data_IF_443735242901
#
_entry.id   IF_443735242901
#
_cell.length_a   1.000
_cell.length_b   1.000
_cell.length_c   1.000
_cell.angle_alpha   90.00
_cell.angle_beta   90.00
_cell.angle_gamma   90.00
#
_symmetry.space_group_name_H-M   'P 1'
#
loop_
_entity.id
_entity.type
_entity.pdbx_description
1 polymer ?
#
# COMPACT_ATOMS: atom_id res chain seq x y z
N UNK A 1 -17.55 12.72 9.81
CA UNK A 1 -15.87 11.87 9.20
C UNK A 1 -16.71 12.32 7.71
N UNK A 2 -15.85 13.46 7.08
CA UNK A 2 -15.67 13.71 5.92
C UNK A 2 -15.41 12.69 4.97
N UNK A 3 -15.55 12.78 3.41
CA UNK A 3 -15.43 12.15 2.38
C UNK A 3 -13.41 11.42 2.67
N UNK A 4 -13.14 10.64 2.47
CA UNK A 4 -11.65 10.30 2.11
C UNK A 4 -11.33 10.88 0.97
N UNK A 5 -10.07 10.37 0.96
CA UNK A 5 -9.25 11.17 -0.58
C UNK A 5 -9.15 9.83 -1.41
N UNK A 6 -9.06 9.68 -2.66
CA UNK A 6 -8.75 8.70 -3.44
C UNK A 6 -7.17 8.14 -3.74
N UNK A 7 -6.97 7.69 -4.54
CA UNK A 7 -5.56 7.46 -4.49
C UNK A 7 -4.81 9.01 -5.62
N UNK A 8 -5.53 9.47 -6.79
CA UNK A 8 -5.20 10.84 -7.23
C UNK A 8 -4.98 12.23 -6.32
N UNK A 9 -6.05 12.05 -5.75
CA UNK A 9 -6.64 13.08 -4.56
C UNK A 9 -4.89 13.48 -3.87
N UNK A 10 -4.69 11.82 -3.21
CA UNK A 10 -3.47 11.63 -2.69
C UNK A 10 -1.97 11.97 -2.80
N UNK A 11 -1.98 11.70 -3.93
CA UNK A 11 -0.63 12.14 -4.78
C UNK A 11 -0.76 13.21 -5.72
N UNK A 12 -1.76 14.50 -5.82
CA UNK A 12 -1.59 15.47 -5.77
C UNK A 12 -1.81 16.26 -4.61
N UNK A 13 -2.26 15.68 -3.37
CA UNK A 13 -1.77 16.30 -2.06
C UNK A 13 -0.45 16.10 -1.44
N UNK A 14 0.20 15.20 -1.76
CA UNK A 14 1.99 14.82 -1.63
C UNK A 14 2.25 16.18 -2.21
N UNK A 15 2.04 15.91 -3.31
CA UNK A 15 2.82 16.96 -4.83
C UNK A 15 2.63 18.57 -4.09
N UNK A 16 1.24 18.70 -3.90
CA UNK A 16 1.22 20.50 -2.71
C UNK A 16 1.94 20.33 -1.50
N UNK A 17 2.42 19.14 -1.33
CA UNK A 17 2.58 19.23 0.30
C UNK A 17 1.88 19.14 1.79
N UNK A 18 0.39 19.35 1.29
CA UNK A 18 -0.90 19.23 1.83
C UNK A 18 -0.57 17.66 2.52
N UNK A 19 -0.19 16.97 1.63
CA UNK A 19 0.10 15.43 2.48
C UNK A 19 1.60 15.19 2.85
N UNK A 20 1.95 14.95 3.92
CA UNK A 20 3.68 15.16 3.99
C UNK A 20 3.92 13.53 4.28
N UNK A 21 3.14 12.46 4.77
CA UNK A 21 3.11 11.17 5.05
C UNK A 21 2.17 10.38 4.10
N UNK A 22 3.01 8.95 3.83
CA UNK A 22 1.72 8.00 2.61
C UNK A 22 2.27 6.25 3.42
N UNK A 23 1.20 5.95 3.49
CA UNK A 23 1.78 4.39 3.75
C UNK A 23 0.29 3.79 3.12
N UNK A 24 1.37 2.90 2.32
CA UNK A 24 0.88 1.66 0.77
C UNK A 24 0.92 0.48 1.86
N UNK A 25 -0.21 0.00 1.50
CA UNK A 25 0.08 -1.76 1.94
C UNK A 25 -0.46 -2.43 0.68
N UNK A 26 0.80 -3.22 0.05
CA UNK A 26 0.28 -4.04 -0.69
C UNK A 26 0.01 -3.56 -2.36
N UNK A 27 0.31 -2.47 -2.24
CA UNK A 27 0.33 -1.74 -3.99
C UNK A 27 0.99 -1.20 -4.40
N UNK A 28 1.82 -1.36 -5.49
CA UNK A 28 2.81 -0.99 -6.71
C UNK A 28 2.10 0.39 -7.36
N UNK A 29 2.29 1.66 -7.08
CA UNK A 29 2.04 3.35 -7.55
C UNK A 29 3.22 3.55 -8.67
N UNK A 30 4.09 2.86 -8.84
CA UNK A 30 4.93 2.67 -9.72
C UNK A 30 4.57 2.10 -10.90
N UNK A 31 3.84 1.13 -10.97
CA UNK A 31 3.07 0.25 -12.18
C UNK A 31 1.82 0.42 -12.00
N UNK A 32 0.98 0.75 -11.25
CA UNK A 32 -0.39 0.59 -11.85
C UNK A 32 -1.01 1.97 -12.03
N UNK A 33 -0.02 3.58 -11.62
CA UNK A 33 -0.35 4.79 -12.15
C UNK A 33 0.03 4.83 -13.71
N UNK A 34 -0.96 5.39 -14.50
CA UNK A 34 -0.59 6.20 -15.76
C UNK A 34 0.42 7.12 -15.97
N UNK A 35 0.26 7.98 -15.10
CA UNK A 35 1.91 9.47 -14.80
C UNK A 35 2.57 8.79 -14.18
N UNK A 36 3.98 7.81 -14.24
CA UNK A 36 4.89 7.75 -13.24
C UNK A 36 5.30 8.86 -13.24
N UNK A 37 5.71 9.83 -14.05
CA UNK A 37 6.30 10.51 -13.44
C UNK A 37 5.94 11.63 -12.38
N UNK A 38 4.68 12.01 -12.49
CA UNK A 38 4.31 12.44 -11.76
C UNK A 38 3.90 11.98 -10.19
N UNK A 39 4.00 10.80 -10.45
CA UNK A 39 3.97 10.03 -8.79
C UNK A 39 5.32 9.33 -8.24
N UNK A 40 6.44 9.66 -9.03
CA UNK A 40 7.44 9.53 -8.69
C UNK A 40 8.26 11.13 -7.82
N UNK A 41 7.78 12.25 -8.59
CA UNK A 41 7.76 13.35 -8.07
C UNK A 41 6.99 13.35 -6.75
N UNK A 42 5.64 12.81 -6.81
CA UNK A 42 4.99 13.03 -5.90
C UNK A 42 5.84 11.75 -4.70
N UNK A 43 6.38 10.85 -4.49
CA UNK A 43 6.54 10.35 -3.43
C UNK A 43 7.79 10.64 -3.05
N UNK A 44 9.23 11.39 -3.51
CA UNK A 44 10.42 11.84 -3.20
C UNK A 44 10.28 13.59 -2.65
N UNK A 45 8.32 13.88 -2.46
CA UNK A 45 8.54 14.94 -1.52
C UNK A 45 7.78 14.81 -0.43
N UNK A 46 7.55 13.36 -0.01
CA UNK A 46 7.01 13.00 1.14
C UNK A 46 8.26 13.34 2.79
N UNK A 47 7.72 13.99 3.49
CA UNK A 47 8.39 13.90 4.70
C UNK A 47 8.75 12.40 5.23
N UNK A 48 7.78 11.07 5.29
CA UNK A 48 7.50 9.98 5.38
C UNK A 48 6.95 9.05 4.49
N UNK A 49 7.86 8.35 3.79
CA UNK A 49 6.65 7.16 3.29
C UNK A 49 7.22 5.72 3.76
N UNK A 50 6.21 5.00 3.59
CA UNK A 50 5.85 3.53 4.33
C UNK A 50 5.26 2.75 3.19
N UNK A 51 6.02 1.81 3.07
CA UNK A 51 5.58 0.76 2.03
C UNK A 51 5.38 -0.79 3.01
N UNK A 52 4.71 -1.42 2.94
CA UNK A 52 4.40 -2.87 3.73
C UNK A 52 3.68 -3.57 2.62
N UNK A 53 4.64 -4.75 1.84
CA UNK A 53 4.47 -5.39 0.89
C UNK A 53 5.06 -6.49 1.15
N UNK A 54 4.81 -8.09 0.57
CA UNK A 54 5.19 -8.91 0.64
C UNK A 54 6.48 -8.88 -0.61
N UNK A 55 6.61 -8.51 -1.34
CA UNK A 55 8.02 -8.18 -1.77
C UNK A 55 8.37 -6.72 -2.34
N UNK A 56 9.74 -6.44 -2.64
CA UNK A 56 10.52 -5.46 -2.92
C UNK A 56 9.93 -4.92 -4.65
N UNK A 57 8.91 -4.01 -4.36
CA UNK A 57 8.05 -2.82 -5.70
C UNK A 57 9.09 -2.11 -5.62
N UNK A 58 8.93 -1.83 -7.42
CA UNK A 58 9.76 -0.34 -7.88
C UNK A 58 8.96 0.95 -6.77
N UNK A 59 7.90 0.65 -6.65
CA UNK A 59 7.68 1.83 -5.44
C UNK A 59 8.23 1.96 -4.37
N UNK A 60 8.41 0.97 -3.53
CA UNK A 60 9.54 0.30 -2.46
C UNK A 60 10.51 1.57 -2.33
N UNK A 61 11.19 1.28 -3.63
CA UNK A 61 12.69 1.97 -4.45
C UNK A 61 12.30 3.45 -3.33
N UNK A 62 11.29 3.89 -3.22
CA UNK A 62 10.97 5.49 -2.60
C UNK A 62 11.14 5.73 -1.03
N UNK A 63 10.67 4.22 -0.57
CA UNK A 63 10.02 4.49 0.25
C UNK A 63 11.14 4.24 1.56
N UNK A 64 10.94 5.45 2.83
CA UNK A 64 11.80 5.27 3.92
C UNK A 64 12.08 3.98 4.54
N UNK A 65 10.41 3.88 4.84
CA UNK A 65 10.71 2.46 5.54
C UNK A 65 9.89 1.27 4.88
N UNK A 66 10.34 0.32 4.61
CA UNK A 66 9.93 -0.72 3.86
C UNK A 66 9.26 -2.33 5.43
N UNK A 67 7.88 -2.29 5.73
CA UNK A 67 7.65 -3.74 6.22
C UNK A 67 7.50 -4.76 5.62
N UNK A 68 7.66 -5.74 6.22
CA UNK A 68 7.29 -7.41 5.08
C UNK A 68 6.10 -7.59 5.46
N UNK A 69 5.49 -7.63 4.56
CA UNK A 69 3.99 -7.63 4.68
C UNK A 69 3.55 -9.52 4.87
N UNK A 70 2.23 -9.49 5.20
CA UNK A 70 1.75 -11.15 4.80
C UNK A 70 0.40 -11.56 4.02
N UNK A 71 0.99 -12.40 3.38
CA UNK A 71 0.51 -12.88 2.28
C UNK A 71 -1.16 -13.18 2.36
N UNK A 72 -1.83 -13.10 1.93
CA UNK A 72 -3.88 -13.64 2.23
C UNK A 72 -3.72 -15.19 2.74
N UNK A 73 -2.82 -16.01 2.37
CA UNK A 73 -2.22 -17.47 3.17
C UNK A 73 -1.64 -17.80 3.89
N UNK A 74 -1.21 -16.60 4.92
CA UNK A 74 -0.45 -16.24 6.33
C UNK A 74 -1.63 -15.72 7.07
N UNK A 75 -2.61 -15.50 6.87
CA UNK A 75 -2.97 -14.95 7.94
C UNK A 75 -4.50 -16.00 8.20
N UNK A 76 -5.47 -15.10 9.25
CA UNK A 76 -6.70 -15.71 9.41
C UNK A 76 -7.65 -14.28 9.51
N UNK A 77 -8.24 -14.39 8.39
CA UNK A 77 -9.15 -12.73 7.99
C UNK A 77 -10.56 -13.19 7.43
N UNK A 78 -11.35 -12.13 6.62
CA UNK A 78 -12.24 -12.56 5.75
C UNK A 78 -12.06 -11.67 4.58
N UNK A 79 -12.69 -11.77 3.71
CA UNK A 79 -12.36 -11.09 2.29
C UNK A 79 -14.04 -10.94 1.99
N UNK A 80 -14.48 -9.87 1.05
CA UNK A 80 -15.62 -9.60 0.30
C UNK A 80 -15.28 -9.84 -0.97
N UNK A 81 -15.82 -10.98 -1.38
CA UNK A 81 -15.99 -11.41 -2.87
C UNK A 81 -16.75 -10.26 -4.03
N UNK A 82 -16.50 -10.60 -5.42
CA UNK A 82 -17.35 -9.79 -6.33
C UNK A 82 -18.71 -9.96 -6.47
N UNK A 83 -19.34 -11.37 -5.81
CA UNK A 83 -20.55 -11.46 -5.39
C UNK A 83 -21.22 -11.04 -4.24
N UNK A 84 -20.24 -10.24 -3.64
CA UNK A 84 -20.44 -9.30 -1.82
C UNK A 84 -20.95 -10.85 -0.84
N UNK A 85 -20.42 -11.49 -0.85
CA UNK A 85 -20.15 -12.82 0.19
C UNK A 85 -18.83 -12.54 0.59
N UNK A 86 -19.11 -12.56 1.82
CA UNK A 86 -18.02 -12.79 3.03
C UNK A 86 -17.64 -13.94 3.39
N UNK A 87 -16.42 -13.78 3.00
CA UNK A 87 -15.71 -15.08 2.96
C UNK A 87 -14.44 -15.72 4.35
N UNK A 88 -14.50 -16.65 5.11
CA UNK A 88 -13.32 -16.49 6.18
C UNK A 88 -12.21 -17.33 5.22
N UNK A 89 -11.27 -17.22 5.24
CA UNK A 89 -10.18 -17.30 5.11
C UNK A 89 -9.22 -17.74 6.49
N UNK A 90 -9.01 -19.12 6.56
CA UNK A 90 -7.83 -19.43 7.56
C UNK A 90 -6.52 -19.79 7.34
N UNK A 91 -5.69 -19.51 7.81
CA UNK A 91 -4.14 -19.23 7.70
C UNK A 91 -3.67 -20.79 7.33
N UNK A 92 -3.10 -20.91 6.09
CA UNK A 92 -2.65 -22.17 5.36
C UNK A 92 -1.35 -22.24 5.91
N UNK A 93 -0.48 -21.79 6.04
CA UNK A 93 0.89 -21.45 6.18
C UNK A 93 1.34 -20.19 6.81
N UNK A 94 2.28 -20.50 8.53
CA UNK A 94 2.77 -19.26 9.47
C UNK A 94 3.50 -17.80 8.19
N UNK A 95 3.17 -16.87 8.94
CA UNK A 95 3.97 -15.83 7.76
C UNK A 95 5.50 -15.96 8.19
N UNK A 96 6.06 -16.17 6.89
CA UNK A 96 7.86 -15.76 7.14
C UNK A 96 8.69 -14.76 8.26
N UNK A 97 9.51 -14.26 9.00
CA UNK A 97 10.14 -13.84 9.18
C UNK A 97 9.27 -12.98 10.33
N UNK A 98 9.42 -11.83 10.12
CA UNK A 98 9.02 -10.73 11.03
C UNK A 98 7.65 -10.07 9.95
N UNK A 99 7.00 -10.69 9.49
CA UNK A 99 5.95 -10.17 8.19
C UNK A 99 4.81 -9.60 9.33
N UNK A 100 4.57 -8.70 8.67
CA UNK A 100 3.25 -8.54 9.40
C UNK A 100 1.83 -8.29 8.71
N UNK A 101 0.90 -8.56 9.38
CA UNK A 101 -0.32 -8.53 8.68
C UNK A 101 -1.32 -6.99 8.89
#
# INVERSE_FOLDING_TARGET
MGKGLTVTEIIEGANSGSIKAIYVMGENLMLSDPDILHVAEALEKLELFVVQDIFLTETGEFADVILPGACFAEKERTFTNTDRRVQRVRKAVNAPGSALE
#
